data_IF_975316121202
#
_entry.id   IF_975316121202
#
_cell.length_a   1.000
_cell.length_b   1.000
_cell.length_c   1.000
_cell.angle_alpha   90.00
_cell.angle_beta   90.00
_cell.angle_gamma   90.00
#
_symmetry.space_group_name_H-M   'P 1'
#
loop_
_entity.id
_entity.type
_entity.pdbx_description
1 polymer ?
#
# COMPACT_ATOMS: atom_id res chain seq x y z
N UNK A 1 -22.36 -11.21 -18.65
CA UNK A 1 -21.56 -9.91 -18.56
C UNK A 1 -20.48 -10.57 -17.42
N UNK A 2 -19.30 -11.57 -17.17
CA UNK A 2 -18.92 -11.70 -16.12
C UNK A 2 -17.90 -10.89 -15.49
N UNK A 3 -17.52 -9.82 -15.22
CA UNK A 3 -16.32 -8.97 -14.63
C UNK A 3 -15.50 -9.96 -14.18
N UNK A 4 -14.39 -10.06 -14.57
CA UNK A 4 -13.53 -10.88 -13.85
C UNK A 4 -12.66 -9.54 -13.15
N UNK A 5 -12.37 -10.46 -11.55
CA UNK A 5 -11.77 -9.48 -10.71
C UNK A 5 -10.56 -9.25 -11.22
N UNK A 6 -9.80 -7.79 -11.51
CA UNK A 6 -7.95 -7.64 -11.61
C UNK A 6 -7.53 -8.50 -10.82
N UNK A 7 -7.18 -9.76 -11.09
CA UNK A 7 -5.80 -10.32 -10.24
C UNK A 7 -4.94 -9.28 -9.42
N UNK A 8 -5.59 -9.75 -7.45
CA UNK A 8 -4.68 -9.01 -6.81
C UNK A 8 -3.18 -8.84 -7.50
N UNK A 9 -1.95 -8.10 -7.61
CA UNK A 9 -1.12 -8.57 -8.52
C UNK A 9 -0.17 -9.43 -7.85
N UNK A 10 0.09 -10.43 -7.91
CA UNK A 10 0.97 -11.74 -7.86
C UNK A 10 2.45 -11.19 -8.27
N UNK A 11 2.95 -10.21 -6.99
CA UNK A 11 4.80 -9.68 -7.15
C UNK A 11 5.13 -10.55 -8.30
N UNK A 12 4.73 -9.91 -9.44
CA UNK A 12 5.55 -10.64 -10.90
C UNK A 12 7.06 -10.42 -10.37
N UNK A 13 7.73 -11.71 -9.89
CA UNK A 13 9.30 -11.74 -9.59
C UNK A 13 9.72 -11.64 -11.02
N UNK A 14 10.29 -10.41 -11.03
CA UNK A 14 10.93 -9.31 -12.01
C UNK A 14 12.06 -9.91 -13.26
N UNK A 15 11.67 -10.14 -14.31
CA UNK A 15 13.08 -10.44 -15.09
C UNK A 15 13.35 -9.15 -15.76
N UNK A 16 14.52 -9.29 -15.63
CA UNK A 16 15.64 -8.10 -15.94
C UNK A 16 15.26 -7.72 -17.26
N UNK A 17 15.42 -6.20 -16.83
CA UNK A 17 14.60 -5.35 -18.22
C UNK A 17 16.00 -5.43 -19.10
N UNK A 18 17.26 -5.43 -18.64
CA UNK A 18 18.47 -5.46 -19.66
C UNK A 18 18.66 -6.45 -20.57
N UNK A 19 18.64 -7.97 -20.10
CA UNK A 19 18.78 -9.29 -20.49
C UNK A 19 17.52 -10.31 -20.81
N UNK A 20 16.48 -9.78 -19.78
CA UNK A 20 15.10 -11.21 -20.35
C UNK A 20 15.28 -11.89 -19.02
N UNK A 21 16.52 -12.16 -18.66
CA UNK A 21 17.02 -13.59 -17.38
C UNK A 21 15.81 -13.24 -16.65
N UNK A 22 15.31 -14.14 -15.33
CA UNK A 22 14.75 -14.45 -14.42
C UNK A 22 15.37 -13.86 -13.18
N UNK A 23 15.38 -12.80 -12.38
CA UNK A 23 15.78 -12.51 -11.29
C UNK A 23 15.18 -13.59 -9.96
N UNK A 24 16.03 -13.69 -8.54
CA UNK A 24 15.47 -14.13 -7.33
C UNK A 24 15.83 -12.90 -6.07
N UNK A 25 14.54 -12.94 -5.53
CA UNK A 25 15.03 -12.74 -3.97
C UNK A 25 16.07 -12.95 -3.34
N UNK A 26 17.71 -12.54 -2.96
CA UNK A 26 18.31 -13.51 -2.35
C UNK A 26 18.38 -13.02 -0.47
N UNK A 27 17.28 -11.62 0.07
CA UNK A 27 17.39 -12.07 1.28
C UNK A 27 17.03 -10.51 1.13
N UNK A 28 16.54 -10.06 2.31
CA UNK A 28 16.18 -8.99 2.88
C UNK A 28 16.90 -7.94 3.64
N UNK A 29 17.35 -6.63 3.80
CA UNK A 29 18.19 -5.86 4.60
C UNK A 29 17.62 -5.25 5.83
N UNK A 30 17.75 -5.25 6.86
CA UNK A 30 17.57 -4.72 7.51
C UNK A 30 17.57 -3.25 8.64
N UNK A 31 19.11 -3.54 8.18
CA UNK A 31 19.80 -1.84 8.52
C UNK A 31 19.50 -0.41 7.77
N UNK A 32 18.96 0.02 8.37
CA UNK A 32 18.42 1.14 7.43
C UNK A 32 20.35 2.04 7.68
N UNK A 33 20.77 2.47 8.02
CA UNK A 33 22.19 2.91 7.62
C UNK A 33 22.74 2.51 6.14
N UNK A 34 22.89 0.52 5.81
CA UNK A 34 23.07 -0.14 5.00
C UNK A 34 22.28 0.36 3.85
N UNK A 35 21.13 0.34 3.94
CA UNK A 35 19.96 0.32 3.05
C UNK A 35 19.90 1.45 2.28
N UNK A 36 20.35 2.89 2.72
CA UNK A 36 20.78 4.61 3.15
C UNK A 36 21.82 4.30 2.22
N UNK A 37 23.04 3.70 2.38
CA UNK A 37 24.72 3.71 1.70
C UNK A 37 24.35 3.07 0.52
N UNK A 38 23.49 2.08 0.16
CA UNK A 38 23.29 1.43 -1.18
C UNK A 38 22.28 2.31 -1.85
N UNK A 39 21.41 2.76 -1.51
CA UNK A 39 20.56 3.58 -2.27
C UNK A 39 21.36 4.81 -2.65
N UNK A 40 21.97 5.68 -1.79
CA UNK A 40 22.85 6.85 -2.40
C UNK A 40 23.93 6.48 -3.02
N UNK A 41 24.79 5.23 -3.36
CA UNK A 41 25.40 4.77 -4.72
C UNK A 41 24.64 4.55 -5.25
N UNK A 42 23.91 4.10 -5.66
CA UNK A 42 23.03 4.00 -6.56
C UNK A 42 22.30 5.43 -7.17
N UNK A 43 22.33 6.30 -6.37
CA UNK A 43 21.51 7.52 -6.93
C UNK A 43 20.30 7.25 -6.69
N UNK A 44 19.73 6.15 -6.10
CA UNK A 44 18.10 5.40 -5.77
C UNK A 44 17.82 6.36 -4.63
N UNK A 45 18.34 7.05 -3.67
CA UNK A 45 17.54 7.91 -2.63
C UNK A 45 17.03 8.74 -2.77
N UNK A 46 15.47 8.69 -1.65
CA UNK A 46 14.89 10.21 -2.13
C UNK A 46 14.86 10.82 -0.87
N UNK A 47 14.62 11.69 -0.57
CA UNK A 47 14.70 12.33 0.48
C UNK A 47 12.83 12.19 0.72
N UNK A 48 12.49 12.02 1.80
CA UNK A 48 11.01 12.14 2.42
C UNK A 48 10.80 13.27 2.21
N UNK A 49 9.15 13.47 0.98
CA UNK A 49 8.98 14.48 0.49
C UNK A 49 8.44 15.23 2.15
N UNK A 50 8.28 16.40 2.35
CA UNK A 50 7.50 16.99 3.59
C UNK A 50 6.52 16.74 3.71
N UNK A 51 5.63 15.76 4.34
CA UNK A 51 4.55 15.39 4.49
C UNK A 51 3.66 16.87 4.52
N UNK A 52 2.16 16.73 3.73
CA UNK A 52 1.27 18.30 4.00
C UNK A 52 1.09 18.01 5.25
N UNK A 53 0.68 19.10 5.39
CA UNK A 53 -0.31 19.08 6.58
C UNK A 53 -1.28 18.38 6.61
N UNK A 54 -1.46 18.04 8.34
CA UNK A 54 -3.17 17.47 8.28
C UNK A 54 -3.76 17.87 7.66
N UNK A 55 -4.98 17.25 6.88
CA UNK A 55 -6.08 17.90 6.78
C UNK A 55 -6.63 18.32 7.68
N UNK A 56 -6.79 19.52 8.20
CA UNK A 56 -8.11 19.58 9.42
C UNK A 56 -9.53 19.19 8.61
N UNK A 57 -9.43 17.92 9.23
CA UNK A 57 -10.77 17.17 9.03
C UNK A 57 -12.03 18.24 9.44
N UNK A 58 -12.81 18.61 8.34
CA UNK A 58 -14.00 19.62 8.68
C UNK A 58 -14.68 19.28 9.87
N UNK A 59 -14.70 20.23 10.73
CA UNK A 59 -15.46 19.93 11.44
C UNK A 59 -16.92 19.94 11.50
N UNK A 60 -17.35 18.80 11.22
CA UNK A 60 -18.80 18.75 11.73
C UNK A 60 -19.79 19.84 10.72
N UNK A 61 -19.77 20.50 9.59
CA UNK A 61 -21.02 20.76 9.04
C UNK A 61 -22.08 20.15 9.04
N UNK A 62 -22.76 20.21 10.60
CA UNK A 62 -24.25 19.70 10.14
C UNK A 62 -25.00 19.75 9.31
N UNK A 63 -25.09 18.33 8.54
CA UNK A 63 -26.35 17.84 8.04
C UNK A 63 -26.67 16.22 8.63
N UNK A 64 -27.56 16.24 9.74
CA UNK A 64 -28.12 15.45 10.18
C UNK A 64 -28.55 14.57 9.32
N UNK A 65 -29.20 13.04 9.34
CA UNK A 65 -29.82 12.06 8.18
C UNK A 65 -28.72 11.61 6.94
N UNK A 66 -27.97 10.66 7.46
CA UNK A 66 -28.10 9.48 7.77
C UNK A 66 -27.27 8.28 8.23
N UNK A 67 -27.13 8.34 9.30
CA UNK A 67 -26.79 7.30 9.85
C UNK A 67 -27.00 6.27 10.30
N UNK A 68 -27.52 5.22 10.06
CA UNK A 68 -28.70 4.52 10.00
C UNK A 68 -28.59 3.00 9.32
N UNK A 69 -27.67 2.47 8.27
CA UNK A 69 -26.86 2.06 7.61
C UNK A 69 -25.66 1.66 7.86
N UNK A 70 -25.49 1.46 9.25
CA UNK A 70 -23.91 0.30 9.29
C UNK A 70 -24.36 -0.24 9.73
N UNK A 71 -24.92 -1.53 9.06
CA UNK A 71 -25.56 -2.54 9.54
C UNK A 71 -23.93 -3.86 10.40
N UNK A 72 -23.87 -3.07 11.77
CA UNK A 72 -22.81 -3.55 12.51
C UNK A 72 -23.48 -5.03 13.02
N UNK A 73 -24.95 -5.98 12.73
CA UNK A 73 -25.64 -7.19 12.64
C UNK A 73 -24.61 -8.18 12.13
N UNK A 74 -24.09 -7.51 10.91
CA UNK A 74 -23.47 -9.22 10.41
C UNK A 74 -22.75 -9.67 10.63
N UNK A 75 -21.91 -9.24 11.62
CA UNK A 75 -20.87 -9.93 12.30
C UNK A 75 -21.58 -10.39 13.59
N UNK A 76 -22.36 -10.64 14.17
CA UNK A 76 -23.15 -10.85 15.07
C UNK A 76 -24.06 -12.54 14.90
N UNK A 77 -24.32 -12.13 13.71
CA UNK A 77 -25.32 -13.40 13.03
C UNK A 77 -24.51 -14.49 12.57
N UNK A 78 -23.29 -14.41 12.42
CA UNK A 78 -22.60 -15.52 11.81
C UNK A 78 -21.50 -16.39 12.98
N UNK A 79 -21.81 -16.16 14.10
CA UNK A 79 -21.57 -16.62 15.31
C UNK A 79 -22.08 -17.97 15.25
N UNK A 80 -22.28 -19.01 14.22
CA UNK A 80 -22.42 -20.49 15.02
C UNK A 80 -21.58 -21.37 13.45
#
# INVERSE_FOLDING_TARGET
MSASLPALQEQALATCPKCGGTMKIVGFIEEENVIEKILRHCKLWKDAPARSPPVKSIEHLATLEDESQLDYDFFSQNCI
#
